data_IF_736825756775
#
_entry.id   IF_736825756775
#
_cell.length_a   1.000
_cell.length_b   1.000
_cell.length_c   1.000
_cell.angle_alpha   90.00
_cell.angle_beta   90.00
_cell.angle_gamma   90.00
#
_symmetry.space_group_name_H-M   'P 1'
#
loop_
_entity.id
_entity.type
_entity.pdbx_description
1 polymer ?
#
# COMPACT_ATOMS: atom_id res chain seq x y z
N UNK A 1 7.25 16.56 -13.42
CA UNK A 1 7.87 15.45 -12.26
C UNK A 1 7.58 16.32 -11.00
N UNK A 2 6.83 15.44 -10.49
CA UNK A 2 6.82 16.46 -8.65
C UNK A 2 7.67 16.32 -8.02
N UNK A 3 7.79 16.62 -6.55
CA UNK A 3 8.97 15.96 -5.88
C UNK A 3 8.86 14.82 -5.40
N UNK A 4 7.81 14.03 -5.36
CA UNK A 4 7.76 13.08 -4.63
C UNK A 4 7.88 11.73 -5.61
N UNK A 5 8.24 12.02 -7.43
CA UNK A 5 8.23 11.51 -7.91
C UNK A 5 10.19 11.41 -8.68
N UNK A 6 10.34 12.66 -8.45
CA UNK A 6 11.87 13.17 -8.54
C UNK A 6 12.81 12.32 -7.26
N UNK A 7 11.84 12.22 -5.52
CA UNK A 7 12.81 11.48 -4.89
C UNK A 7 12.92 10.12 -4.51
N UNK A 8 11.67 9.18 -5.46
CA UNK A 8 11.63 7.47 -5.60
C UNK A 8 12.31 7.58 -7.02
N UNK A 9 12.61 8.17 -7.74
CA UNK A 9 13.16 8.28 -8.41
C UNK A 9 14.52 8.16 -8.55
N UNK A 10 15.27 8.57 -7.59
CA UNK A 10 16.14 8.73 -7.11
C UNK A 10 16.75 7.54 -6.16
N UNK A 11 15.70 6.77 -5.39
CA UNK A 11 15.91 6.38 -4.11
C UNK A 11 14.74 4.88 -4.25
N UNK A 12 15.54 4.24 -4.64
CA UNK A 12 15.00 2.57 -4.79
C UNK A 12 14.43 2.38 -3.95
N UNK A 13 12.98 1.96 -3.77
CA UNK A 13 12.30 1.78 -2.49
C UNK A 13 12.68 0.01 -2.19
N UNK A 14 13.19 -0.85 -3.40
CA UNK A 14 13.39 -2.06 -2.97
C UNK A 14 14.35 -2.26 -2.91
N UNK A 15 15.48 -1.26 -2.99
CA UNK A 15 16.72 -1.48 -2.59
C UNK A 15 16.55 -1.25 -0.98
N UNK A 16 16.17 -0.27 -0.37
CA UNK A 16 15.44 0.66 0.97
C UNK A 16 15.05 -0.46 1.54
N UNK A 17 14.56 -1.57 0.98
CA UNK A 17 13.92 -2.71 2.03
C UNK A 17 14.45 -3.90 1.92
N UNK A 18 15.78 -3.79 0.96
CA UNK A 18 16.83 -5.20 1.38
C UNK A 18 17.57 -4.85 2.67
N UNK A 19 18.16 -3.61 2.50
CA UNK A 19 19.31 -2.95 3.63
C UNK A 19 18.81 -3.70 5.13
N UNK A 20 19.29 -4.18 6.18
CA UNK A 20 19.23 -4.54 7.08
C UNK A 20 17.87 -3.56 7.71
N UNK A 21 17.88 -2.60 8.40
CA UNK A 21 16.63 -2.07 8.56
C UNK A 21 15.50 -1.81 8.07
N UNK A 22 15.40 -1.69 6.74
CA UNK A 22 14.05 -2.46 5.66
C UNK A 22 13.84 -4.01 6.17
N UNK A 23 14.88 -4.64 5.90
CA UNK A 23 14.46 -6.23 6.76
C UNK A 23 13.84 -6.46 7.87
N UNK A 24 14.15 -5.71 9.14
CA UNK A 24 13.31 -5.47 10.26
C UNK A 24 12.17 -5.20 9.82
N UNK A 25 12.02 -4.28 9.44
CA UNK A 25 11.18 -3.21 8.84
C UNK A 25 9.61 -3.97 8.37
N UNK A 26 10.09 -4.38 7.32
CA UNK A 26 9.58 -5.41 6.30
C UNK A 26 8.98 -6.91 6.99
N UNK A 27 9.65 -7.47 8.35
CA UNK A 27 9.49 -8.82 8.96
C UNK A 27 8.46 -8.40 9.44
N UNK A 28 8.84 -7.36 10.56
CA UNK A 28 7.52 -6.85 11.37
C UNK A 28 6.55 -6.17 11.18
N UNK A 29 6.38 -5.66 9.91
CA UNK A 29 5.15 -5.00 9.20
C UNK A 29 4.50 -6.48 8.61
N UNK A 30 4.91 -7.69 8.50
CA UNK A 30 4.30 -8.26 7.86
C UNK A 30 4.03 -9.43 8.98
N UNK A 31 4.65 -9.22 9.62
CA UNK A 31 4.16 -10.40 11.41
C UNK A 31 2.28 -9.29 11.63
N UNK A 32 2.42 -8.33 11.70
CA UNK A 32 1.44 -7.39 11.84
C UNK A 32 0.21 -7.67 11.21
N UNK A 33 0.34 -7.68 9.85
CA UNK A 33 -0.06 -8.21 8.88
C UNK A 33 -0.93 -9.01 8.93
N UNK A 34 -0.17 -10.37 8.90
CA UNK A 34 -0.63 -11.85 9.11
C UNK A 34 -1.43 -12.16 10.20
N UNK A 35 -1.22 -11.23 11.45
CA UNK A 35 -2.07 -11.29 12.42
C UNK A 35 -3.25 -10.82 12.36
N UNK A 36 -3.64 -10.49 11.53
CA UNK A 36 -4.79 -9.78 11.01
C UNK A 36 -5.54 -10.54 9.94
N UNK A 37 -5.11 -10.84 9.10
CA UNK A 37 -5.61 -11.67 8.25
C UNK A 37 -6.38 -13.44 8.11
N UNK A 38 -7.26 -13.24 7.65
CA UNK A 38 -7.77 -14.50 7.35
C UNK A 38 -7.88 -15.19 6.03
N UNK A 39 -8.23 -16.57 5.82
CA UNK A 39 -7.77 -17.37 4.50
C UNK A 39 -8.64 -16.44 3.47
N UNK A 40 -8.93 -16.13 3.00
CA UNK A 40 -9.67 -15.58 1.17
C UNK A 40 -10.00 -14.15 1.63
N UNK A 41 -9.10 -13.48 2.41
CA UNK A 41 -9.09 -11.95 2.42
C UNK A 41 -8.81 -11.07 1.80
N UNK A 42 -9.62 -10.09 1.30
CA UNK A 42 -9.04 -8.92 0.28
C UNK A 42 -8.49 -7.56 0.81
N UNK A 43 -7.20 -7.34 0.57
CA UNK A 43 -6.43 -6.60 0.54
C UNK A 43 -6.18 -5.37 -0.01
N UNK A 44 -5.88 -4.28 -0.04
CA UNK A 44 -5.45 -2.95 0.02
C UNK A 44 -4.70 -2.31 0.42
N UNK A 45 -3.16 -2.22 -0.50
CA UNK A 45 -2.50 -1.63 -0.12
C UNK A 45 -2.02 -0.31 -1.03
N UNK A 46 -2.76 0.88 0.06
CA UNK A 46 -2.40 2.49 -0.48
C UNK A 46 -0.91 3.15 -0.47
N UNK A 47 -0.50 3.37 -1.45
CA UNK A 47 1.16 4.02 -1.34
C UNK A 47 1.77 2.50 -1.12
N UNK A 48 1.39 1.69 -2.36
CA UNK A 48 2.35 0.42 -2.41
C UNK A 48 3.69 0.39 -3.01
N UNK A 49 3.93 1.62 -3.14
CA UNK A 49 5.54 1.84 -3.83
C UNK A 49 6.01 0.60 -5.01
N UNK A 50 7.02 -0.56 -5.04
CA UNK A 50 7.36 -1.33 -5.82
C UNK A 50 6.62 -2.72 -5.68
N UNK A 51 5.91 -2.36 -4.49
CA UNK A 51 5.27 -3.29 -4.18
C UNK A 51 5.70 -4.62 -3.26
N UNK A 52 6.46 -4.27 -2.64
CA UNK A 52 7.00 -5.20 -1.73
C UNK A 52 6.21 -5.93 -0.67
N UNK A 53 5.29 -5.33 -0.12
CA UNK A 53 4.27 -6.01 0.36
C UNK A 53 3.08 -6.82 -0.23
N UNK A 54 2.49 -5.81 -1.09
CA UNK A 54 1.26 -6.40 -2.08
C UNK A 54 1.57 -7.56 -3.10
N UNK A 55 3.12 -7.63 -3.95
CA UNK A 55 3.25 -8.88 -4.30
C UNK A 55 3.85 -10.15 -3.60
N UNK A 56 4.06 -10.38 -2.40
CA UNK A 56 4.58 -10.96 -1.57
C UNK A 56 2.96 -11.80 -1.16
N UNK A 57 2.17 -10.71 -0.62
CA UNK A 57 0.63 -11.51 -0.15
C UNK A 57 0.14 -11.78 -0.76
N UNK A 58 -0.26 -11.40 -2.58
CA UNK A 58 -0.35 -12.16 -3.43
C UNK A 58 -0.28 -13.32 -3.75
N UNK A 59 1.34 -13.62 -3.55
CA UNK A 59 1.65 -14.97 -3.65
C UNK A 59 1.70 -16.25 -2.97
N UNK A 60 0.70 -15.34 -1.09
CA UNK A 60 0.03 -16.34 -0.90
C UNK A 60 -0.99 -16.89 -0.73
N UNK A 61 -1.72 -15.74 -2.32
CA UNK A 61 -3.28 -16.23 -2.17
C UNK A 61 -3.91 -15.25 -2.14
N UNK A 62 -3.56 -14.22 -1.17
CA UNK A 62 -4.69 -13.37 -1.13
C UNK A 62 -5.45 -12.41 -2.24
N UNK A 63 -6.39 -12.13 -2.35
CA UNK A 63 -6.84 -10.66 -3.53
C UNK A 63 -6.34 -9.60 -3.16
N UNK A 64 -4.80 -9.36 -4.02
CA UNK A 64 -4.48 -7.85 -3.56
C UNK A 64 -4.90 -6.48 -4.78
N UNK A 65 -4.99 -5.48 -3.87
CA UNK A 65 -5.27 -4.39 -4.80
C UNK A 65 -4.22 -3.50 -4.50
N UNK A 66 -3.34 -2.69 -5.51
CA UNK A 66 -2.44 -1.26 -4.73
C UNK A 66 -2.81 -0.29 -5.38
N UNK A 67 -2.51 0.51 -5.28
CA UNK A 67 -3.09 2.35 -5.37
C UNK A 67 -1.11 2.88 -5.16
N UNK A 68 -1.06 3.52 -6.36
CA UNK A 68 0.48 3.95 -5.98
C UNK A 68 0.58 5.45 -7.00
N UNK A 69 0.84 6.08 -6.43
CA UNK A 69 1.24 7.62 -6.84
C UNK A 69 2.16 8.24 -7.70
N UNK A 70 3.30 7.23 -7.68
CA UNK A 70 4.21 7.54 -8.45
C UNK A 70 4.29 6.34 -9.43
N UNK A 71 4.72 6.99 -10.98
CA UNK A 71 4.33 6.28 -11.66
C UNK A 71 5.36 4.99 -12.37
N UNK A 72 7.11 5.49 -11.51
CA UNK A 72 8.42 4.41 -11.62
C UNK A 72 8.02 3.66 -10.76
N UNK A 73 7.75 3.82 -9.72
CA UNK A 73 7.13 2.88 -8.31
C UNK A 73 6.42 1.68 -9.05
N UNK A 74 5.16 2.28 -9.54
CA UNK A 74 4.30 1.39 -10.31
C UNK A 74 4.74 0.73 -11.33
N UNK A 75 5.60 1.22 -12.28
CA UNK A 75 6.40 0.69 -13.27
C UNK A 75 7.03 -0.68 -12.82
N UNK A 76 7.76 -0.90 -11.11
CA UNK A 76 8.39 -1.38 -10.76
C UNK A 76 7.54 -2.67 -10.42
N UNK A 77 6.41 -2.71 -9.86
CA UNK A 77 5.43 -3.02 -9.30
C UNK A 77 5.23 -3.68 -10.44
N UNK A 78 4.60 -3.55 -11.28
CA UNK A 78 4.20 -4.13 -12.39
C UNK A 78 4.63 -5.19 -13.23
N UNK A 79 6.11 -4.97 -13.42
CA UNK A 79 7.45 -5.48 -13.72
C UNK A 79 7.67 -6.95 -13.27
N UNK A 80 7.09 -7.30 -12.28
CA UNK A 80 6.83 -7.93 -11.05
C UNK A 80 5.98 -9.09 -11.05
N UNK A 81 5.47 -8.50 -12.18
CA UNK A 81 4.29 -9.96 -12.76
C UNK A 81 3.76 -10.80 -12.03
N UNK A 82 2.81 -10.18 -11.14
CA UNK A 82 1.95 -10.70 -10.22
C UNK A 82 0.56 -10.95 -10.76
N UNK A 83 -0.36 -11.81 -9.58
CA UNK A 83 -1.85 -11.11 -9.60
C UNK A 83 -2.02 -10.23 -9.31
N UNK A 84 -1.08 -8.36 -8.21
CA UNK A 84 -1.71 -7.64 -7.74
C UNK A 84 -2.34 -7.09 -8.99
N UNK A 85 -3.64 -6.22 -8.66
CA UNK A 85 -4.45 -5.45 -9.71
C UNK A 85 -3.69 -4.25 -8.72
N UNK A 86 -2.72 -3.31 -10.18
CA UNK A 86 -1.98 -2.16 -9.91
C UNK A 86 -2.64 -1.33 -10.10
N UNK A 87 -2.82 0.21 -9.78
CA UNK A 87 -3.23 1.25 -10.33
C UNK A 87 -2.62 2.51 -9.80
N UNK A 88 -2.67 3.46 -11.04
CA UNK A 88 -2.15 4.65 -10.38
C UNK A 88 -3.33 5.59 -9.64
N UNK A 89 -2.73 6.17 -8.81
CA UNK A 89 -3.81 7.03 -7.75
C UNK A 89 -3.06 7.28 -6.14
N UNK A 90 -3.62 7.82 -6.06
CA UNK A 90 -3.66 8.73 -4.64
C UNK A 90 -4.42 8.37 -3.37
N UNK A 91 -3.86 8.18 -1.87
CA UNK A 91 -4.66 7.81 -1.19
C UNK A 91 -5.85 8.75 -0.65
N UNK A 92 -5.93 10.06 -1.29
CA UNK A 92 -6.70 10.91 -0.87
C UNK A 92 -7.88 10.82 -1.74
N UNK A 93 -8.23 9.90 -2.86
CA UNK A 93 -9.21 9.45 -3.55
C UNK A 93 -9.04 8.38 -3.77
N UNK A 94 -9.98 7.42 -3.70
CA UNK A 94 -9.94 5.85 -3.53
C UNK A 94 -11.70 5.31 -4.19
N UNK A 95 -12.08 6.60 -5.14
CA UNK A 95 -13.16 6.51 -5.63
C UNK A 95 -13.44 5.42 -6.32
N UNK A 96 -12.19 4.85 -6.88
CA UNK A 96 -12.36 3.67 -7.67
C UNK A 96 -13.09 2.66 -7.00
N UNK A 97 -13.16 2.53 -5.78
CA UNK A 97 -13.77 1.80 -5.09
C UNK A 97 -15.00 2.20 -4.20
N UNK A 98 -15.92 0.29 -4.19
CA UNK A 98 -17.20 0.85 -3.59
C UNK A 98 -16.72 1.14 -1.97
N UNK A 99 -17.73 1.22 -0.93
CA UNK A 99 -17.66 1.26 0.53
C UNK A 99 -17.45 -0.51 0.98
N UNK A 100 -16.86 -0.49 1.84
CA UNK A 100 -16.80 -1.76 2.50
C UNK A 100 -16.23 -3.12 1.49
N UNK A 101 -14.86 -2.68 0.57
CA UNK A 101 -14.48 -3.21 -0.57
C UNK A 101 -13.36 -4.68 1.02
N UNK A 102 -12.55 -3.78 1.32
CA UNK A 102 -11.67 -4.68 1.73
C UNK A 102 -11.47 -5.28 3.15
N UNK A 103 -10.93 -6.13 3.88
CA UNK A 103 -10.77 -6.99 4.77
C UNK A 103 -9.64 -6.12 5.28
N UNK A 104 -8.90 -5.76 5.08
CA UNK A 104 -7.86 -5.32 4.97
C UNK A 104 -6.90 -4.44 4.60
N UNK A 105 -6.53 -3.01 4.87
CA UNK A 105 -6.28 -1.98 4.10
C UNK A 105 -4.52 -1.40 4.77
N UNK A 106 -3.99 -1.61 4.26
CA UNK A 106 -2.41 -0.81 4.51
C UNK A 106 -2.38 0.40 3.82
N UNK A 107 -2.00 1.10 4.96
CA UNK A 107 -1.57 2.69 4.61
C UNK A 107 -0.20 2.97 5.29
N UNK A 108 0.91 2.43 4.77
CA UNK A 108 2.09 2.38 5.10
C UNK A 108 2.83 3.70 3.67
N UNK A 109 3.39 4.83 4.65
CA UNK A 109 4.23 5.53 3.80
C UNK A 109 3.34 6.81 3.44
N UNK A 110 2.50 6.51 2.51
CA UNK A 110 1.26 7.78 2.13
C UNK A 110 1.47 8.86 3.24
N UNK A 111 1.28 8.64 4.70
CA UNK A 111 1.18 9.76 5.33
C UNK A 111 2.37 10.13 5.85
N UNK A 112 3.46 10.01 5.23
CA UNK A 112 4.93 10.49 5.28
C UNK A 112 5.02 11.75 4.13
N UNK A 113 3.96 11.66 3.13
CA UNK A 113 4.20 12.76 2.13
C UNK A 113 2.63 13.36 2.32
N UNK A 114 2.10 13.61 3.36
CA UNK A 114 0.87 14.47 3.08
C UNK A 114 0.95 15.82 4.38
N UNK A 115 1.26 16.69 3.95
CA UNK A 115 1.75 17.55 4.64
C UNK A 115 0.71 17.82 5.72
N UNK A 116 -0.31 18.31 4.94
CA UNK A 116 -1.26 18.97 5.55
C UNK A 116 -2.25 18.30 6.49
N UNK A 117 -3.13 18.19 7.62
CA UNK A 117 -4.09 17.49 8.30
C UNK A 117 -4.78 17.18 7.77
N UNK A 118 -5.48 18.25 7.16
CA UNK A 118 -6.74 17.99 5.92
C UNK A 118 -6.73 16.95 5.30
N UNK A 119 -5.37 16.75 4.67
CA UNK A 119 -4.95 15.60 3.61
C UNK A 119 -4.88 14.14 4.59
N UNK A 120 -4.14 14.43 5.33
CA UNK A 120 -4.28 13.14 7.00
C UNK A 120 -5.38 12.75 6.85
N UNK A 121 -6.80 13.72 7.54
CA UNK A 121 -7.96 13.05 7.43
C UNK A 121 -8.45 12.68 6.36
N UNK A 122 -8.32 13.05 5.32
CA UNK A 122 -8.64 12.72 3.98
C UNK A 122 -8.78 11.16 3.84
N UNK A 123 -6.87 10.92 3.35
CA UNK A 123 -6.38 9.74 3.22
C UNK A 123 -6.79 8.50 4.45
N UNK A 124 -7.53 9.42 6.04
CA UNK A 124 -7.95 8.17 6.68
C UNK A 124 -9.33 7.87 6.42
N UNK A 125 -9.85 8.94 6.52
CA UNK A 125 -11.76 9.11 5.71
C UNK A 125 -11.59 7.85 4.50
N UNK A 126 -11.24 8.13 3.67
CA UNK A 126 -11.26 6.95 2.85
C UNK A 126 -10.60 5.43 2.77
N UNK A 127 -10.20 5.92 3.43
CA UNK A 127 -9.37 4.21 4.04
C UNK A 127 -10.49 3.44 4.89
N UNK A 128 -11.11 4.31 5.34
CA UNK A 128 -12.06 3.92 6.67
C UNK A 128 -13.36 3.40 5.61
N UNK A 129 -13.56 4.35 4.71
CA UNK A 129 -15.05 4.27 3.73
C UNK A 129 -14.69 2.70 3.00
N UNK A 130 -13.54 2.38 2.44
CA UNK A 130 -13.42 1.21 1.61
C UNK A 130 -13.17 -0.07 2.30
N UNK A 131 -12.87 -0.24 3.75
CA UNK A 131 -11.81 -1.22 4.65
C UNK A 131 -13.79 -1.61 5.29
N UNK A 132 -14.42 -3.32 5.29
CA UNK A 132 -15.41 -3.35 5.89
C UNK A 132 -15.05 -3.47 6.98
N UNK A 133 -16.75 -3.10 7.97
CA UNK A 133 -16.85 -2.87 9.37
C UNK A 133 -16.18 -4.43 9.42
N UNK A 134 -15.58 -4.49 10.85
CA UNK A 134 -15.02 -5.26 11.27
C UNK A 134 -13.50 -5.63 10.66
N UNK A 135 -13.46 -4.65 9.66
CA UNK A 135 -11.99 -4.61 8.87
C UNK A 135 -11.26 -4.16 9.30
N UNK A 136 -9.90 -4.45 9.17
CA UNK A 136 -8.49 -3.66 9.54
C UNK A 136 -7.72 -2.81 8.59
N UNK A 137 -7.71 -1.58 9.26
CA UNK A 137 -6.59 -1.17 9.06
C UNK A 137 -5.29 -0.32 9.48
N UNK A 138 -3.93 -0.96 9.01
CA UNK A 138 -2.65 -0.90 9.44
C UNK A 138 -1.96 0.38 9.17
N UNK A 139 -1.83 1.58 10.10
CA UNK A 139 -1.01 2.54 9.64
C UNK A 139 0.18 2.74 9.88
N UNK A 140 1.02 3.36 9.40
CA UNK A 140 2.75 3.42 9.31
C UNK A 140 3.21 4.67 9.21
#
# INVERSE_FOLDING_TARGET
MNELENYYGKFCEDKRLLRKHGQVEYRTSMKYIHDYLKAGDRILDIGAGTGRYSVALSQEGYEVDAIELVKYNLGMLKAKKSNVKAYQGTALDLSRYQDETFDLTLLFGPMYHLFSYEDKLKALSEAKRVTKTGGVILVA
#
